data_IF_432894128438
#
_entry.id   IF_432894128438
#
_cell.length_a   1.000
_cell.length_b   1.000
_cell.length_c   1.000
_cell.angle_alpha   90.00
_cell.angle_beta   90.00
_cell.angle_gamma   90.00
#
_symmetry.space_group_name_H-M   'P 1'
#
loop_
_entity.id
_entity.type
_entity.pdbx_description
1 polymer ?
#
# COMPACT_ATOMS: atom_id res chain seq x y z
N UNK A 1 1.11 -3.62 -11.95
CA UNK A 1 0.41 -2.22 -11.61
C UNK A 1 0.40 -2.04 -9.76
N UNK A 2 1.27 -2.92 -9.05
CA UNK A 2 1.24 -2.91 -7.54
C UNK A 2 2.34 -1.76 -7.38
N UNK A 3 3.43 -2.46 -8.17
CA UNK A 3 4.71 -1.14 -7.96
C UNK A 3 4.41 0.36 -8.11
N UNK A 4 3.68 0.23 -9.70
CA UNK A 4 3.96 1.47 -9.89
C UNK A 4 2.80 2.74 -9.23
N UNK A 5 2.25 1.84 -8.62
CA UNK A 5 0.99 2.39 -7.52
C UNK A 5 1.27 2.85 -5.96
N UNK A 6 2.30 1.83 -5.99
CA UNK A 6 2.53 1.69 -4.34
C UNK A 6 4.10 3.42 -4.73
N UNK A 7 4.97 3.23 -5.59
CA UNK A 7 5.69 4.46 -6.24
C UNK A 7 5.08 5.49 -6.63
N UNK A 8 3.94 5.50 -6.78
CA UNK A 8 2.93 6.55 -7.47
C UNK A 8 3.66 7.93 -6.64
N UNK A 9 4.04 9.47 -6.73
CA UNK A 9 4.34 10.43 -5.92
C UNK A 9 2.99 10.63 -5.05
N UNK A 10 1.96 10.65 -5.92
CA UNK A 10 0.46 10.59 -4.87
C UNK A 10 0.31 10.02 -4.08
N UNK A 11 0.40 8.48 -4.06
CA UNK A 11 0.34 7.70 -2.82
C UNK A 11 1.53 7.23 -1.81
N UNK A 12 2.53 7.70 -2.31
CA UNK A 12 3.65 8.00 -1.27
C UNK A 12 3.68 9.26 0.22
N UNK A 13 3.25 10.36 -1.22
CA UNK A 13 2.39 11.47 -0.07
C UNK A 13 1.41 11.36 0.48
N UNK A 14 0.22 10.53 0.49
CA UNK A 14 -1.08 10.01 0.95
C UNK A 14 -0.26 9.27 2.22
N UNK A 15 0.39 8.43 2.14
CA UNK A 15 1.61 7.22 3.45
C UNK A 15 1.70 8.32 4.27
N UNK A 16 2.67 9.38 3.83
CA UNK A 16 3.59 10.33 4.48
C UNK A 16 2.60 11.01 5.27
N UNK A 17 1.79 11.77 4.42
CA UNK A 17 0.82 13.25 5.13
C UNK A 17 -0.65 12.66 6.09
N UNK A 18 -0.83 11.32 5.67
CA UNK A 18 -2.34 11.19 6.26
C UNK A 18 -2.03 9.91 6.94
N UNK A 19 -1.37 8.65 6.70
CA UNK A 19 -1.65 7.52 7.06
C UNK A 19 -0.76 7.23 8.16
N UNK A 20 0.15 7.68 8.12
CA UNK A 20 1.34 7.33 9.04
C UNK A 20 0.84 8.39 10.44
N UNK A 21 0.50 9.52 10.65
CA UNK A 21 -0.13 10.82 11.73
C UNK A 21 -1.81 9.84 12.19
N UNK A 22 -1.91 9.50 11.17
CA UNK A 22 -3.55 9.03 11.85
C UNK A 22 -4.07 7.55 11.75
N UNK A 23 -3.47 7.02 11.51
CA UNK A 23 -3.53 5.47 11.61
C UNK A 23 -2.91 4.70 12.59
N UNK A 24 -3.37 4.39 14.26
CA UNK A 24 -2.87 3.83 15.13
C UNK A 24 -2.12 2.41 14.78
N UNK A 25 -2.70 1.57 13.96
CA UNK A 25 -3.09 0.38 13.93
C UNK A 25 -3.29 -0.39 12.21
N UNK A 26 -2.40 -1.01 11.59
CA UNK A 26 -2.69 -1.40 10.29
C UNK A 26 -2.21 -2.74 10.34
N UNK A 27 -2.80 -3.63 9.10
CA UNK A 27 -2.63 -5.04 8.69
C UNK A 27 -2.72 -5.04 6.86
N UNK A 28 -1.74 -5.60 6.10
CA UNK A 28 -1.57 -5.50 4.87
C UNK A 28 -1.83 -7.34 4.92
N UNK A 29 -2.61 -6.99 3.78
CA UNK A 29 -2.86 -8.44 3.62
C UNK A 29 -2.93 -8.39 1.68
N UNK A 30 -2.16 -8.99 0.67
CA UNK A 30 -1.96 -9.01 -0.49
C UNK A 30 -2.58 -10.55 -0.97
N UNK A 31 -3.41 -10.82 -1.91
CA UNK A 31 -3.95 -12.32 -2.27
C UNK A 31 -3.76 -12.13 -4.02
N UNK A 32 -2.83 -13.48 -4.00
CA UNK A 32 -2.71 -14.31 -6.06
C UNK A 32 -3.51 -15.45 -5.82
N UNK A 33 -4.20 -15.52 -7.03
CA UNK A 33 -4.38 -17.02 -6.99
C UNK A 33 -3.99 -18.12 -6.58
N UNK A 34 -4.27 -18.81 -6.37
CA UNK A 34 -4.04 -20.40 -5.71
C UNK A 34 -3.20 -21.10 -7.10
N UNK A 35 -2.19 -21.33 -7.08
CA UNK A 35 -1.62 -21.79 -7.98
C UNK A 35 -1.05 -20.57 -9.42
N UNK A 36 -0.23 -19.66 -8.92
CA UNK A 36 0.12 -18.98 -9.58
C UNK A 36 1.77 -19.28 -9.42
N UNK A 37 2.13 -19.98 -10.49
CA UNK A 37 3.64 -20.69 -10.28
C UNK A 37 4.17 -20.32 -11.80
#
# INVERSE_FOLDING_TARGET
AYTRYNEHPDHVAFVRDRWVPEIEKFLEIDYVPLGFG
#
